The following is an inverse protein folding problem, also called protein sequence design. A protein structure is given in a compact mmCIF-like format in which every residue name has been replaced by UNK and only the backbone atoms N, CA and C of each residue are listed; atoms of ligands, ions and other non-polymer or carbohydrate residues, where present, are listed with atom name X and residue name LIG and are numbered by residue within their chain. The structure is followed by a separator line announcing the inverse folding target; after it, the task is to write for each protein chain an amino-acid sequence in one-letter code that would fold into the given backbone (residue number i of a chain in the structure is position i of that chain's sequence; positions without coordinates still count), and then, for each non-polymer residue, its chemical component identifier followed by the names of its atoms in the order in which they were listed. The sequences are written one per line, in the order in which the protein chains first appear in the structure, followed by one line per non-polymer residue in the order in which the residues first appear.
data_IF_393453689869
#
_entry.id   IF_393453689869
#
_cell.length_a   1.000
_cell.length_b   1.000
_cell.length_c   1.000
_cell.angle_alpha   90.00
_cell.angle_beta   90.00
_cell.angle_gamma   90.00
#
_symmetry.space_group_name_H-M   'P 1'
#
loop_
_entity.id
_entity.type
_entity.pdbx_description
1 polymer ?
#
# COMPACT_ATOMS: atom_id res chain seq x y z
N UNK A 1 60.00 -69.14 9.13
CA UNK A 1 58.70 -68.35 9.69
C UNK A 1 58.01 -68.42 8.96
N UNK A 2 56.80 -69.48 9.23
CA UNK A 2 55.51 -69.62 9.62
C UNK A 2 54.69 -69.44 9.14
N UNK A 3 53.52 -69.85 8.14
CA UNK A 3 52.47 -70.26 9.16
C UNK A 3 51.11 -69.09 9.52
N UNK A 4 49.80 -69.31 9.09
CA UNK A 4 49.26 -70.68 8.57
C UNK A 4 47.69 -69.92 7.54
N UNK A 5 47.43 -71.49 7.37
CA UNK A 5 46.08 -71.00 7.00
C UNK A 5 44.88 -70.98 8.00
N UNK A 6 43.83 -70.19 7.59
CA UNK A 6 42.74 -70.98 8.22
C UNK A 6 41.13 -70.05 7.83
N UNK A 7 40.77 -71.41 7.28
CA UNK A 7 38.87 -71.25 6.79
C UNK A 7 38.39 -71.61 7.54
N UNK A 8 37.06 -70.86 7.56
CA UNK A 8 36.07 -72.01 8.58
C UNK A 8 34.41 -70.83 8.34
N UNK A 9 33.62 -71.86 7.81
CA UNK A 9 32.23 -71.89 7.12
C UNK A 9 31.01 -71.37 8.79
N UNK A 10 30.29 -71.36 8.45
CA UNK A 10 28.92 -70.39 9.58
C UNK A 10 28.40 -71.28 10.51
N UNK A 11 28.02 -70.34 11.53
CA UNK A 11 25.97 -70.94 11.70
C UNK A 11 25.42 -69.69 11.25
N UNK A 12 23.90 -70.19 11.13
CA UNK A 12 22.76 -69.83 11.46
C UNK A 12 22.49 -69.16 12.79
N UNK A 13 21.52 -67.92 12.56
CA UNK A 13 20.89 -67.59 14.00
C UNK A 13 19.86 -66.33 13.52
N UNK A 14 18.58 -67.16 13.69
CA UNK A 14 17.30 -66.22 13.33
C UNK A 14 16.55 -65.07 14.68
N UNK A 15 16.29 -64.46 14.40
CA UNK A 15 14.92 -63.27 15.05
C UNK A 15 14.42 -61.99 14.70
N UNK A 16 13.47 -62.60 13.79
CA UNK A 16 12.03 -61.17 13.87
C UNK A 16 12.87 -59.71 13.73
N UNK A 17 12.19 -59.21 12.77
CA UNK A 17 10.69 -58.77 12.36
C UNK A 17 10.42 -56.71 12.80
N UNK A 18 9.82 -56.44 12.68
CA UNK A 18 9.13 -55.09 11.95
C UNK A 18 10.10 -53.77 12.67
N UNK A 19 9.85 -52.86 11.75
CA UNK A 19 8.51 -52.56 11.55
C UNK A 19 8.57 -51.32 10.12
N UNK A 20 7.62 -51.30 9.44
CA UNK A 20 7.76 -50.56 8.39
C UNK A 20 7.51 -48.77 8.57
N UNK A 21 9.03 -48.13 7.87
CA UNK A 21 9.35 -46.80 7.59
C UNK A 21 8.49 -46.65 6.60
N UNK A 22 7.42 -46.40 6.96
CA UNK A 22 6.37 -45.61 6.11
C UNK A 22 7.02 -43.90 6.23
N UNK A 23 7.49 -43.78 4.93
CA UNK A 23 7.70 -42.41 4.79
C UNK A 23 6.61 -41.70 4.53
N UNK A 24 6.61 -41.00 5.71
CA UNK A 24 5.10 -39.70 6.03
C UNK A 24 6.12 -38.50 5.15
N UNK A 25 6.30 -38.70 3.89
CA UNK A 25 6.20 -37.05 3.22
C UNK A 25 5.70 -36.12 4.08
N UNK A 26 5.94 -35.08 5.28
CA UNK A 26 5.22 -34.38 5.80
C UNK A 26 4.78 -33.54 4.97
N UNK A 27 3.64 -33.63 4.55
CA UNK A 27 2.51 -32.63 3.96
C UNK A 27 2.60 -31.16 4.44
N UNK A 28 3.04 -30.00 2.79
CA UNK A 28 3.03 -28.61 3.06
C UNK A 28 1.77 -28.12 3.92
N UNK A 29 2.32 -27.63 5.13
CA UNK A 29 1.07 -27.55 6.20
C UNK A 29 1.35 -25.69 6.38
N UNK A 30 0.71 -25.07 5.11
CA UNK A 30 0.96 -23.69 5.50
C UNK A 30 -0.12 -23.41 6.52
N UNK A 31 0.27 -21.84 7.30
CA UNK A 31 -0.13 -21.31 8.28
C UNK A 31 -0.32 -20.25 7.91
N UNK A 32 -1.56 -19.59 7.93
CA UNK A 32 -1.97 -18.27 7.61
C UNK A 32 -2.59 -17.61 8.87
N UNK A 33 -2.27 -16.27 9.16
CA UNK A 33 -2.62 -15.34 9.92
C UNK A 33 -3.85 -14.92 8.85
N UNK A 34 -4.82 -14.74 9.61
CA UNK A 34 -5.75 -14.42 9.17
C UNK A 34 -6.49 -13.14 10.47
N UNK A 35 -6.68 -11.89 10.40
CA UNK A 35 -7.05 -10.62 10.69
C UNK A 35 -8.82 -11.12 11.45
N UNK A 36 -8.47 -10.77 12.53
CA UNK A 36 -9.35 -11.00 13.58
C UNK A 36 -11.33 -11.17 13.00
N UNK A 37 -11.53 -12.03 13.71
CA UNK A 37 -12.87 -13.12 13.32
C UNK A 37 -13.02 -13.63 11.82
N UNK A 38 -14.09 -14.48 11.10
CA UNK A 38 -13.92 -15.52 10.45
C UNK A 38 -13.89 -14.12 9.02
N UNK A 39 -13.41 -15.11 8.69
CA UNK A 39 -13.12 -14.59 6.93
C UNK A 39 -13.64 -15.63 5.67
N UNK A 40 -14.21 -14.84 4.76
CA UNK A 40 -14.42 -15.97 3.59
C UNK A 40 -13.21 -16.77 3.05
N UNK A 41 -13.54 -17.79 3.04
CA UNK A 41 -12.58 -18.96 2.81
C UNK A 41 -11.59 -18.39 1.31
N UNK A 42 -12.33 -18.11 0.29
CA UNK A 42 -11.25 -18.00 -0.78
C UNK A 42 -10.45 -16.65 -0.46
N UNK A 43 -10.47 -15.76 0.49
CA UNK A 43 -9.79 -14.90 0.70
C UNK A 43 -8.35 -15.28 1.67
N UNK A 44 -9.14 -16.35 2.47
CA UNK A 44 -7.38 -16.83 3.41
C UNK A 44 -7.52 -17.79 2.46
N UNK A 45 -7.25 -18.86 1.08
CA UNK A 45 -6.92 -19.32 0.66
C UNK A 45 -5.93 -18.52 -0.42
N UNK A 46 -6.50 -17.32 -0.98
CA UNK A 46 -5.63 -16.11 -1.81
C UNK A 46 -4.84 -15.75 -1.30
N UNK A 47 -4.76 -15.68 -0.07
CA UNK A 47 -3.39 -14.61 1.11
C UNK A 47 -2.57 -15.99 1.35
N UNK A 48 -3.02 -17.18 1.21
CA UNK A 48 -1.93 -18.28 1.22
C UNK A 48 -1.07 -18.01 0.32
N UNK A 49 -1.23 -17.86 -0.51
CA UNK A 49 -0.82 -18.02 -2.19
C UNK A 49 -1.01 -19.18 -2.94
N UNK A 50 -2.35 -19.69 -2.65
CA UNK A 50 -2.85 -21.04 -3.43
C UNK A 50 -3.36 -20.39 -4.75
N UNK A 51 -3.37 -19.41 -5.25
CA UNK A 51 -4.18 -17.98 -6.53
C UNK A 51 -4.61 -16.99 -5.80
N UNK A 52 -5.70 -16.57 -7.29
CA UNK A 52 -6.05 -16.06 -7.08
C UNK A 52 -7.55 -15.62 -6.42
N UNK A 53 -8.12 -14.88 -5.76
CA UNK A 53 -9.74 -14.93 -5.27
C UNK A 53 -10.54 -15.69 -6.02
N UNK A 54 -10.18 -15.62 -7.63
CA UNK A 54 -11.38 -15.77 -8.21
C UNK A 54 -11.02 -17.48 -8.32
N UNK A 55 -9.81 -17.89 -9.14
CA UNK A 55 -9.51 -19.54 -8.96
C UNK A 55 -10.33 -20.15 -7.60
N UNK A 56 -9.96 -19.51 -6.74
CA UNK A 56 -10.46 -20.28 -5.29
C UNK A 56 -11.73 -20.03 -5.24
N UNK A 57 -12.79 -19.40 -5.84
CA UNK A 57 -13.94 -19.77 -5.33
C UNK A 57 -14.19 -20.55 -6.31
N UNK A 58 -13.69 -20.70 -8.21
CA UNK A 58 -13.82 -22.00 -8.84
C UNK A 58 -13.73 -22.87 -8.06
N UNK A 59 -12.52 -23.26 -7.75
CA UNK A 59 -11.86 -24.54 -6.99
C UNK A 59 -13.00 -25.05 -6.18
N UNK A 60 -13.69 -24.12 -5.23
CA UNK A 60 -14.43 -24.12 -4.53
C UNK A 60 -15.63 -24.59 -4.97
N UNK A 61 -16.47 -24.21 -5.74
CA UNK A 61 -17.47 -24.08 -6.85
C UNK A 61 -17.24 -25.93 -7.16
N UNK A 62 -15.91 -26.38 -7.69
CA UNK A 62 -15.53 -27.49 -8.58
C UNK A 62 -15.79 -28.56 -6.92
N UNK A 63 -15.80 -28.53 -6.42
CA UNK A 63 -15.77 -29.08 -4.91
C UNK A 63 -14.59 -29.55 -4.84
N UNK A 64 -13.80 -29.24 -4.88
CA UNK A 64 -11.89 -28.99 -4.44
C UNK A 64 -11.03 -28.81 -3.80
N UNK A 65 -12.33 -28.11 -2.82
CA UNK A 65 -11.80 -27.52 -1.48
C UNK A 65 -12.45 -28.22 -0.04
N UNK A 66 -12.23 -28.64 0.94
CA UNK A 66 -12.61 -29.26 2.07
C UNK A 66 -12.30 -28.06 3.29
N UNK A 67 -13.70 -28.24 4.10
CA UNK A 67 -13.22 -27.39 5.44
C UNK A 67 -13.44 -28.70 6.18
N UNK A 68 -12.33 -28.48 7.70
CA UNK A 68 -12.62 -29.89 8.51
C UNK A 68 -13.17 -31.47 8.04
N UNK A 69 -12.93 -31.66 6.78
CA UNK A 69 -13.61 -32.92 6.01
C UNK A 69 -14.56 -32.51 5.21
N UNK A 70 -15.51 -31.67 5.55
CA UNK A 70 -16.21 -31.65 4.87
C UNK A 70 -16.21 -30.79 3.42
N UNK A 71 -17.11 -30.68 2.27
CA UNK A 71 -16.72 -30.16 1.37
C UNK A 71 -17.49 -28.45 1.48
N UNK A 72 -16.68 -27.59 0.91
CA UNK A 72 -16.46 -25.95 1.06
C UNK A 72 -17.65 -26.01 0.25
N UNK A 73 -18.29 -24.47 0.48
CA UNK A 73 -19.21 -23.94 -0.31
C UNK A 73 -19.12 -22.22 -0.79
N UNK A 74 -19.20 -21.97 -1.63
CA UNK A 74 -18.96 -20.28 -2.41
C UNK A 74 -19.39 -19.13 -1.08
N UNK A 75 -18.67 -18.45 -0.87
CA UNK A 75 -19.05 -17.62 -0.03
C UNK A 75 -18.84 -18.28 1.70
N UNK A 76 -18.98 -19.11 1.44
CA UNK A 76 -18.47 -19.81 3.39
C UNK A 76 -17.15 -18.97 4.30
N UNK A 77 -17.41 -18.75 5.35
CA UNK A 77 -16.51 -18.82 6.09
C UNK A 77 -16.03 -19.20 7.01
N UNK A 78 -14.33 -19.20 7.13
CA UNK A 78 -13.59 -19.84 8.37
C UNK A 78 -13.00 -19.36 9.00
N UNK A 79 -12.80 -19.89 10.33
CA UNK A 79 -12.39 -19.23 11.59
C UNK A 79 -11.00 -19.32 11.79
N UNK A 80 -9.97 -19.24 12.90
CA UNK A 80 -8.92 -19.89 13.51
C UNK A 80 -9.07 -20.87 14.07
N UNK A 81 -8.41 -21.81 13.67
CA UNK A 81 -8.70 -23.51 14.22
C UNK A 81 -8.99 -24.07 12.98
N UNK A 82 -9.84 -23.38 11.78
CA UNK A 82 -10.04 -24.69 10.77
C UNK A 82 -8.95 -24.90 10.06
N UNK A 83 -9.20 -26.30 9.87
CA UNK A 83 -8.40 -26.92 8.49
C UNK A 83 -8.81 -26.97 7.47
N UNK A 84 -8.28 -26.29 6.26
CA UNK A 84 -9.03 -26.07 4.79
C UNK A 84 -8.02 -26.88 3.82
N UNK A 85 -8.24 -28.00 3.01
CA UNK A 85 -7.65 -28.31 2.54
C UNK A 85 -7.76 -28.15 0.72
N UNK A 86 -7.36 -28.09 -0.08
CA UNK A 86 -7.39 -27.93 -1.43
C UNK A 86 -6.46 -28.99 -2.40
N UNK A 87 -6.82 -30.04 -2.60
CA UNK A 87 -5.68 -31.38 -3.28
C UNK A 87 -5.06 -31.52 -2.14
N UNK A 88 -3.45 -31.76 -1.84
CA UNK A 88 -2.70 -32.34 -1.16
C UNK A 88 -2.44 -31.13 -0.08
N UNK A 89 -2.71 -29.92 -0.54
CA UNK A 89 -2.09 -28.85 0.42
C UNK A 89 -3.01 -28.48 1.44
N UNK A 90 -2.67 -28.19 2.78
CA UNK A 90 -3.28 -28.23 3.84
C UNK A 90 -3.15 -26.74 4.36
N UNK A 91 -3.97 -26.17 4.60
CA UNK A 91 -4.08 -24.70 4.81
C UNK A 91 -4.82 -24.57 6.61
N UNK A 92 -4.45 -23.93 7.67
CA UNK A 92 -4.52 -23.89 8.81
C UNK A 92 -4.64 -22.43 9.42
N UNK A 93 -6.32 -22.20 9.50
CA UNK A 93 -6.52 -20.49 10.08
C UNK A 93 -6.03 -20.26 10.97
N UNK A 94 -5.42 -19.56 11.38
CA UNK A 94 -4.72 -18.94 12.62
C UNK A 94 -5.23 -17.08 13.04
N UNK A 95 -5.21 -16.97 14.00
CA UNK A 95 -5.32 -15.98 14.92
C UNK A 95 -3.74 -15.51 14.75
N UNK A 96 -3.35 -14.35 13.53
CA UNK A 96 -1.97 -13.39 14.35
C UNK A 96 -1.95 -12.06 14.94
N UNK A 97 -1.45 -12.06 15.84
CA UNK A 97 -0.86 -10.51 16.53
C UNK A 97 0.02 -10.06 15.58
N UNK A 98 0.63 -10.69 14.54
CA UNK A 98 1.71 -10.05 13.58
C UNK A 98 1.11 -8.85 12.90
N UNK A 99 1.62 -7.75 12.59
CA UNK A 99 1.99 -6.74 11.72
C UNK A 99 1.57 -6.95 10.21
N UNK A 100 0.98 -6.88 9.63
CA UNK A 100 1.23 -6.93 7.79
C UNK A 100 2.60 -6.48 7.49
N UNK A 101 2.98 -7.20 6.73
CA UNK A 101 4.20 -6.32 6.16
C UNK A 101 4.09 -5.55 4.99
N UNK A 102 4.45 -4.17 5.19
CA UNK A 102 4.35 -3.20 3.97
C UNK A 102 5.89 -2.86 3.28
N UNK A 103 5.69 -3.08 1.88
CA UNK A 103 7.38 -2.62 1.32
C UNK A 103 7.04 -1.25 0.38
N UNK A 104 7.60 -0.09 0.44
CA UNK A 104 7.50 0.59 -0.50
C UNK A 104 8.66 0.43 -1.52
N UNK A 105 7.57 0.49 -3.19
CA UNK A 105 8.87 0.41 -4.00
C UNK A 105 8.83 1.10 -4.95
N UNK A 106 9.76 1.46 -6.05
CA UNK A 106 10.39 2.91 -6.27
C UNK A 106 10.31 1.66 -7.84
N UNK A 107 8.79 2.27 -8.52
CA UNK A 107 8.72 1.40 -9.42
C UNK A 107 9.54 1.91 -10.84
N UNK A 108 10.40 2.01 -11.35
CA UNK A 108 10.17 2.15 -12.78
C UNK A 108 9.53 2.36 -13.83
N UNK A 109 9.69 3.21 -14.80
CA UNK A 109 8.61 2.80 -16.31
C UNK A 109 9.47 1.52 -16.45
N UNK A 110 8.41 0.69 -17.48
CA UNK A 110 8.67 -0.68 -18.40
C UNK A 110 8.28 -1.27 -17.56
N UNK A 111 7.54 -1.64 -16.00
CA UNK A 111 6.94 -2.40 -15.53
C UNK A 111 5.56 -2.51 -15.81
N UNK A 112 4.69 -3.70 -15.25
CA UNK A 112 3.48 -3.88 -15.26
C UNK A 112 3.19 -4.50 -13.99
N UNK A 113 2.03 -3.56 -13.19
CA UNK A 113 1.30 -3.90 -12.32
C UNK A 113 0.54 -5.67 -12.25
N UNK A 114 0.65 -6.49 -12.83
CA UNK A 114 0.07 -7.56 -13.01
C UNK A 114 0.65 -9.17 -12.09
N UNK A 115 0.20 -9.95 -12.23
CA UNK A 115 0.89 -11.29 -11.87
C UNK A 115 1.06 -11.86 -13.31
N UNK A 116 0.43 -11.67 -13.85
CA UNK A 116 0.20 -12.57 -15.23
C UNK A 116 -0.28 -11.10 -16.52
N UNK A 117 0.77 -12.08 -17.50
CA UNK A 117 1.00 -10.78 -18.41
C UNK A 117 0.92 -11.49 -20.11
N UNK A 118 -0.24 -11.68 -20.90
CA UNK A 118 0.18 -12.68 -22.12
C UNK A 118 1.52 -11.85 -22.95
N UNK A 119 1.91 -10.99 -23.04
CA UNK A 119 2.35 -10.05 -23.63
C UNK A 119 3.89 -10.57 -22.74
N UNK A 120 4.02 -11.33 -21.98
CA UNK A 120 5.65 -11.50 -21.27
C UNK A 120 6.08 -10.65 -20.80
N UNK A 121 5.17 -8.92 -20.47
CA UNK A 121 6.28 -8.12 -19.99
C UNK A 121 6.95 -7.85 -18.59
N UNK A 122 7.67 -7.51 -18.31
CA UNK A 122 8.33 -7.59 -16.77
C UNK A 122 7.27 -6.75 -15.77
N UNK A 123 7.69 -7.65 -14.98
CA UNK A 123 6.47 -7.80 -13.79
C UNK A 123 7.16 -6.82 -12.58
N UNK A 124 6.27 -6.06 -11.71
CA UNK A 124 6.81 -5.42 -10.39
C UNK A 124 6.89 -6.48 -9.47
N UNK A 125 6.45 -7.63 -9.75
CA UNK A 125 6.53 -8.50 -8.72
C UNK A 125 7.41 -9.45 -8.75
N UNK A 126 8.48 -9.74 -10.26
CA UNK A 126 9.23 -10.12 -10.23
C UNK A 126 10.79 -10.24 -9.10
N UNK A 127 10.93 -8.24 -8.80
CA UNK A 127 11.75 -7.88 -7.97
C UNK A 127 11.50 -7.55 -6.77
N UNK A 128 10.56 -8.39 -6.16
CA UNK A 128 9.95 -8.25 -4.74
C UNK A 128 10.54 -9.18 -3.84
N UNK A 129 10.78 -9.13 -2.53
CA UNK A 129 11.55 -10.80 -1.58
C UNK A 129 10.63 -11.87 -1.47
N UNK A 130 11.25 -12.84 -2.10
CA UNK A 130 10.35 -13.90 -2.11
C UNK A 130 9.62 -14.48 -0.40
N UNK A 131 8.35 -15.04 -0.89
CA UNK A 131 7.92 -15.62 0.36
C UNK A 131 7.82 -16.78 0.73
N UNK A 132 7.57 -17.20 1.98
CA UNK A 132 7.65 -18.28 2.16
C UNK A 132 5.89 -18.72 2.31
N UNK A 133 5.18 -17.81 2.84
CA UNK A 133 4.05 -17.76 2.98
C UNK A 133 3.76 -17.06 2.35
N UNK A 134 1.93 -17.16 1.86
CA UNK A 134 1.42 -15.98 1.28
C UNK A 134 2.14 -14.97 0.36
N UNK A 135 1.77 -14.13 0.15
CA UNK A 135 1.86 -13.27 -1.06
C UNK A 135 2.30 -11.60 -1.34
N UNK A 136 2.41 -10.97 -1.71
CA UNK A 136 2.41 -9.62 -1.66
C UNK A 136 1.26 -9.00 -2.86
N UNK A 137 0.51 -7.97 -2.26
CA UNK A 137 -0.13 -7.49 -2.91
C UNK A 137 0.06 -6.20 -2.96
N UNK A 138 -0.52 -5.60 -4.27
CA UNK A 138 -0.23 -4.32 -5.14
C UNK A 138 -0.80 -3.20 -4.53
N UNK A 139 -1.01 -2.21 -3.52
CA UNK A 139 -1.68 -1.06 -3.01
C UNK A 139 -1.77 -0.21 -4.24
N UNK A 140 -3.00 -0.53 -4.96
CA UNK A 140 -3.21 -0.21 -6.50
C UNK A 140 -2.47 -0.49 -7.18
N UNK A 141 -2.40 0.39 -8.55
CA UNK A 141 -1.29 0.29 -9.88
C UNK A 141 -1.00 1.84 -10.08
N UNK A 142 0.50 1.43 -10.93
CA UNK A 142 0.80 2.45 -11.70
C UNK A 142 0.76 1.58 -12.92
N UNK A 143 0.44 2.63 -14.32
CA UNK A 143 0.51 2.73 -15.54
C UNK A 143 1.97 2.06 -16.14
N UNK A 144 2.16 1.59 -17.00
CA UNK A 144 3.59 0.75 -17.97
C UNK A 144 4.82 2.29 -17.53
N UNK A 145 4.04 3.54 -18.06
CA UNK A 145 4.87 4.76 -18.19
C UNK A 145 4.56 5.71 -17.42
N UNK A 146 4.56 5.01 -15.61
CA UNK A 146 4.50 5.80 -15.04
C UNK A 146 5.77 5.11 -13.62
N UNK A 147 6.55 5.93 -13.21
CA UNK A 147 7.38 5.84 -11.90
C UNK A 147 6.85 6.14 -11.00
N UNK A 148 7.75 6.03 -9.62
CA UNK A 148 7.94 6.25 -8.48
C UNK A 148 6.87 5.24 -7.23
N UNK A 149 6.51 5.58 -6.74
CA UNK A 149 6.20 5.25 -5.17
C UNK A 149 5.43 3.94 -5.40
N UNK A 150 5.07 2.80 -5.02
CA UNK A 150 4.18 1.98 -5.19
C UNK A 150 4.14 0.88 -3.91
N UNK A 151 3.39 0.83 -3.24
CA UNK A 151 2.97 0.20 -1.84
C UNK A 151 2.78 -1.32 -2.52
N UNK A 152 3.28 -2.22 -1.30
CA UNK A 152 2.52 -3.63 -1.56
C UNK A 152 2.73 -4.00 -0.23
N UNK A 153 1.97 -4.55 -0.18
CA UNK A 153 1.24 -5.33 1.64
C UNK A 153 0.94 -7.02 1.49
N UNK A 154 1.45 -7.52 2.03
CA UNK A 154 0.76 -9.02 2.67
C UNK A 154 -1.08 -8.95 3.50
N UNK A 155 -1.67 -7.41 3.62
CA UNK A 155 -2.71 -7.36 4.53
C UNK A 155 -3.95 -7.13 3.17
N UNK A 156 -4.34 -8.11 2.81
CA UNK A 156 -5.79 -7.71 1.56
C UNK A 156 -6.36 -6.35 2.25
N UNK A 157 -7.00 -6.51 3.56
CA UNK A 157 -7.75 -5.64 4.41
C UNK A 157 -7.00 -4.15 3.91
N UNK A 158 -5.73 -3.77 4.37
CA UNK A 158 -5.16 -2.70 4.53
C UNK A 158 -4.88 -1.98 2.96
N UNK A 159 -4.53 -3.13 1.87
CA UNK A 159 -4.35 -2.33 0.63
C UNK A 159 -6.24 -2.37 -0.31
N UNK A 160 -7.04 -2.84 0.55
CA UNK A 160 -8.33 -2.21 0.41
C UNK A 160 -8.79 -1.15 0.66
N UNK A 161 -8.11 -0.78 1.98
CA UNK A 161 -8.34 0.68 2.89
C UNK A 161 -7.60 1.52 1.89
N UNK A 162 -7.07 1.57 1.74
CA UNK A 162 -6.12 2.45 0.60
C UNK A 162 -6.84 2.63 -0.78
N UNK A 163 -6.81 1.69 -1.80
CA UNK A 163 -7.07 1.82 -2.48
C UNK A 163 -8.85 1.88 -3.33
N UNK A 164 -9.71 1.75 -2.00
CA UNK A 164 -11.16 1.87 -2.14
C UNK A 164 -11.91 3.66 -2.28
N UNK A 165 -12.57 3.63 -3.75
CA UNK A 165 -12.58 4.53 -3.65
C UNK A 165 -13.51 5.46 -2.97
N UNK A 166 -14.35 4.90 -2.09
CA UNK A 166 -14.64 5.69 -0.92
C UNK A 166 -14.30 6.73 0.67
N UNK A 167 -12.63 6.24 0.20
CA UNK A 167 -11.75 6.20 1.36
C UNK A 167 -11.00 7.74 0.83
N UNK A 168 -11.13 7.92 -0.52
CA UNK A 168 -10.30 9.30 -0.94
C UNK A 168 -9.18 9.63 -0.71
N UNK A 169 -8.23 8.23 -0.52
CA UNK A 169 -7.03 8.38 0.17
C UNK A 169 -6.51 9.48 -0.98
N UNK A 170 -5.42 10.24 -0.60
CA UNK A 170 -4.71 11.24 -1.62
C UNK A 170 -3.50 10.48 -2.02
N UNK A 171 -3.28 10.91 -3.25
CA UNK A 171 -2.46 10.59 -4.38
C UNK A 171 -1.43 11.69 -4.54
N UNK A 172 -0.24 11.93 -4.96
CA UNK A 172 0.63 13.02 -4.48
C UNK A 172 1.38 12.58 -6.11
N UNK A 173 1.27 13.43 -6.81
CA UNK A 173 2.10 13.12 -8.32
C UNK A 173 3.50 14.31 -8.76
N UNK A 174 4.28 14.26 -8.86
CA UNK A 174 5.37 15.27 -9.35
C UNK A 174 5.29 14.45 -11.34
N UNK A 175 4.44 15.76 -12.23
CA UNK A 175 4.52 16.09 -13.32
C UNK A 175 5.54 16.79 -14.12
N UNK A 176 5.71 16.43 -14.90
CA UNK A 176 6.65 16.94 -16.17
C UNK A 176 5.82 17.50 -17.43
N UNK A 177 5.33 18.54 -17.73
CA UNK A 177 4.88 18.42 -18.44
C UNK A 177 5.65 19.38 -20.25
N UNK A 178 5.03 19.47 -21.41
CA UNK A 178 5.59 19.92 -22.45
C UNK A 178 4.84 21.47 -22.25
N UNK A 179 5.40 22.86 -22.60
CA UNK A 179 4.48 23.93 -22.01
C UNK A 179 4.47 24.07 -20.27
N UNK A 180 3.70 25.58 -20.21
CA UNK A 180 3.61 26.02 -18.85
C UNK A 180 2.24 26.62 -18.98
N UNK A 181 1.91 26.45 -17.83
CA UNK A 181 0.34 26.32 -17.28
C UNK A 181 0.33 28.07 -17.13
N UNK A 182 -0.95 28.23 -17.56
CA UNK A 182 -1.32 30.12 -17.55
C UNK A 182 -2.41 30.05 -16.63
N UNK A 183 -2.43 30.91 -15.19
CA UNK A 183 -3.46 30.75 -14.17
C UNK A 183 -5.05 30.24 -14.47
N UNK A 184 -5.13 30.82 -15.70
CA UNK A 184 -6.32 30.11 -16.15
C UNK A 184 -6.56 28.59 -16.15
N UNK A 185 -5.64 28.12 -17.06
CA UNK A 185 -5.22 26.66 -17.07
C UNK A 185 -5.52 25.86 -15.53
N UNK A 186 -4.60 26.96 -14.63
CA UNK A 186 -4.49 26.19 -13.05
C UNK A 186 -6.04 26.75 -12.22
N UNK A 187 -6.57 27.60 -12.41
CA UNK A 187 -8.14 27.61 -12.58
C UNK A 187 -9.09 26.59 -12.79
N UNK A 188 -8.72 26.39 -14.28
CA UNK A 188 -9.94 24.86 -14.76
C UNK A 188 -9.29 24.10 -14.11
N UNK A 189 -8.17 23.44 -13.62
CA UNK A 189 -8.19 21.78 -13.37
C UNK A 189 -8.46 21.96 -12.03
N UNK A 190 -8.47 22.73 -10.94
CA UNK A 190 -8.76 23.24 -9.86
C UNK A 190 -10.34 22.92 -9.80
N UNK A 191 -11.10 23.78 -10.43
CA UNK A 191 -12.59 23.87 -10.84
C UNK A 191 -13.20 22.27 -11.34
N UNK A 192 -12.43 21.74 -12.18
CA UNK A 192 -12.32 20.42 -12.57
C UNK A 192 -12.59 20.57 -14.31
N UNK A 193 -12.28 19.23 -14.55
CA UNK A 193 -12.44 19.23 -16.35
C UNK A 193 -13.08 17.74 -16.46
N UNK A 194 -13.79 18.14 -17.54
CA UNK A 194 -14.83 16.81 -17.83
C UNK A 194 -14.16 16.31 -18.78
N UNK A 195 -13.76 14.07 -18.37
CA UNK A 195 -13.41 13.43 -19.01
C UNK A 195 -14.36 12.65 -19.45
N UNK A 196 -14.09 11.96 -20.08
CA UNK A 196 -15.06 10.38 -20.78
C UNK A 196 -16.05 9.99 -19.73
N UNK A 197 -15.16 9.55 -18.77
CA UNK A 197 -16.26 8.88 -17.13
C UNK A 197 -16.08 9.92 -16.18
N UNK A 198 -16.46 10.99 -16.69
CA UNK A 198 -17.08 12.06 -15.76
C UNK A 198 -15.98 13.16 -15.09
N UNK A 199 -16.59 13.77 -14.33
CA UNK A 199 -15.24 15.33 -13.89
C UNK A 199 -14.18 14.61 -12.92
N UNK A 200 -13.41 15.50 -13.27
CA UNK A 200 -12.00 15.14 -12.57
C UNK A 200 -11.46 16.61 -12.13
N UNK A 201 -10.55 16.35 -10.69
CA UNK A 201 -9.98 17.80 -10.29
C UNK A 201 -8.42 17.54 -9.60
N UNK A 202 -8.21 18.52 -9.11
CA UNK A 202 -6.77 18.41 -8.58
C UNK A 202 -6.86 18.85 -6.91
N UNK A 203 -6.83 18.70 -6.14
CA UNK A 203 -6.88 19.22 -4.73
C UNK A 203 -5.55 20.11 -5.09
N UNK A 204 -4.38 19.49 -5.31
CA UNK A 204 -3.46 20.85 -5.23
C UNK A 204 -2.62 20.79 -6.79
N UNK A 205 -2.62 21.95 -7.22
CA UNK A 205 -1.81 21.95 -8.49
C UNK A 205 -0.86 23.18 -8.17
N UNK A 206 0.87 22.84 -8.30
CA UNK A 206 1.79 23.87 -7.44
C UNK A 206 2.83 23.98 -8.94
N UNK A 207 3.33 24.64 -9.31
CA UNK A 207 4.46 24.84 -9.88
C UNK A 207 5.62 24.30 -9.43
N UNK A 208 7.06 23.64 -10.01
CA UNK A 208 7.62 23.53 -8.84
C UNK A 208 9.44 23.28 -10.06
N UNK A 209 9.06 24.68 -10.63
CA UNK A 209 9.97 25.13 -11.85
C UNK A 209 10.39 24.23 -13.28
N UNK A 210 11.35 24.74 -13.75
CA UNK A 210 11.01 24.24 -15.09
C UNK A 210 12.64 24.77 -16.00
N UNK A 211 12.58 24.28 -17.13
CA UNK A 211 14.19 24.17 -18.07
C UNK A 211 13.20 24.47 -19.30
N UNK A 212 13.39 25.40 -20.29
CA UNK A 212 13.12 25.49 -21.32
C UNK A 212 11.31 25.19 -21.48
N UNK A 213 11.15 24.32 -22.42
CA UNK A 213 9.67 23.63 -22.79
C UNK A 213 9.09 23.00 -21.91
N UNK A 214 9.97 22.45 -20.88
CA UNK A 214 9.73 21.48 -19.51
C UNK A 214 9.30 22.43 -18.76
N UNK A 215 8.37 21.89 -17.73
CA UNK A 215 7.63 22.33 -16.40
C UNK A 215 7.34 21.13 -15.86
N UNK A 216 7.55 21.33 -14.53
CA UNK A 216 7.32 20.24 -13.42
C UNK A 216 6.34 20.98 -12.76
N UNK A 217 5.31 20.09 -12.21
CA UNK A 217 4.28 20.10 -11.39
C UNK A 217 3.62 19.46 -10.21
N UNK A 218 3.48 19.69 -9.05
CA UNK A 218 3.03 19.00 -7.82
C UNK A 218 1.76 18.80 -8.19
N UNK A 219 0.98 17.82 -8.42
CA UNK A 219 -0.44 17.65 -8.19
C UNK A 219 -1.27 16.53 -7.27
N UNK A 220 -1.97 16.67 -6.10
CA UNK A 220 -2.57 15.59 -5.87
C UNK A 220 -4.15 15.77 -6.09
N UNK A 221 -4.37 14.78 -5.74
CA UNK A 221 -5.82 13.62 -6.29
C UNK A 221 -6.00 12.67 -5.02
N UNK A 222 -7.58 12.30 -5.12
CA UNK A 222 -8.79 11.93 -3.90
C UNK A 222 -8.49 10.18 -4.69
N UNK A 223 -8.80 10.43 -6.03
CA UNK A 223 -9.30 9.61 -7.11
C UNK A 223 -8.11 8.58 -7.65
N UNK A 224 -8.16 7.45 -8.29
CA UNK A 224 -6.83 6.63 -8.93
C UNK A 224 -7.69 5.93 -10.35
N UNK A 225 -8.64 6.77 -10.87
CA UNK A 225 -9.34 6.74 -12.23
C UNK A 225 -8.13 6.19 -13.08
N UNK A 226 -8.22 5.20 -14.18
CA UNK A 226 -7.60 4.83 -15.45
C UNK A 226 -6.55 6.35 -16.26
N UNK A 227 -5.23 5.87 -16.03
CA UNK A 227 -4.47 7.86 -16.30
C UNK A 227 -5.20 9.09 -16.25
N UNK A 228 -5.76 9.30 -14.97
CA UNK A 228 -6.75 10.58 -14.83
C UNK A 228 -5.52 11.63 -14.52
N UNK A 229 -4.27 11.67 -14.30
CA UNK A 229 -3.32 12.90 -14.34
C UNK A 229 -3.30 13.07 -15.89
N UNK A 230 -3.35 12.04 -16.81
CA UNK A 230 -2.44 12.35 -18.05
C UNK A 230 -3.41 13.11 -18.49
N UNK A 231 -4.65 12.37 -18.59
CA UNK A 231 -6.09 12.71 -18.92
C UNK A 231 -6.45 13.96 -18.58
N UNK A 232 -6.49 14.46 -17.47
CA UNK A 232 -6.67 16.11 -17.19
C UNK A 232 -5.82 16.66 -17.75
N UNK A 233 -4.21 16.67 -17.95
CA UNK A 233 -3.43 17.59 -18.49
C UNK A 233 -3.95 17.97 -20.27
N UNK A 234 -4.79 16.44 -20.61
CA UNK A 234 -4.48 16.31 -22.03
C UNK A 234 -5.95 17.02 -22.31
N UNK A 235 -6.75 17.20 -21.43
CA UNK A 235 -7.76 17.66 -21.86
C UNK A 235 -7.90 19.35 -21.91
N UNK A 236 -6.86 19.90 -21.42
CA UNK A 236 -6.17 21.25 -21.28
C UNK A 236 -5.46 21.67 -22.14
N UNK A 237 -4.97 20.77 -23.09
CA UNK A 237 -4.11 20.77 -24.11
C UNK A 237 -2.64 20.50 -24.06
N UNK A 238 -2.06 20.17 -22.91
CA UNK A 238 -0.55 20.06 -22.19
C UNK A 238 -0.39 18.56 -22.24
N UNK A 239 0.76 18.37 -23.11
CA UNK A 239 1.33 16.63 -23.18
C UNK A 239 2.39 16.67 -21.34
N UNK A 240 1.98 15.60 -21.45
CA UNK A 240 2.67 14.86 -19.51
C UNK A 240 3.40 14.39 -20.43
N UNK A 241 5.26 14.36 -20.05
CA UNK A 241 6.15 14.03 -20.71
C UNK A 241 6.80 13.00 -19.88
N UNK A 242 6.78 13.35 -18.32
CA UNK A 242 7.28 12.10 -16.98
C UNK A 242 5.71 12.07 -16.17
N UNK A 243 5.81 11.21 -15.61
CA UNK A 243 4.84 11.01 -13.88
C UNK A 243 5.44 10.17 -13.05
N UNK A 244 5.31 10.87 -12.32
CA UNK A 244 5.93 10.14 -11.21
C UNK A 244 5.21 9.84 -9.58
N UNK A 245 4.49 8.97 -9.26
CA UNK A 245 3.91 9.41 -7.86
C UNK A 245 4.83 9.33 -6.96
N UNK A 246 4.68 10.92 -5.32
CA UNK A 246 5.55 10.24 -4.87
C UNK A 246 4.69 10.63 -3.30
N UNK A 247 4.33 10.51 -3.20
CA UNK A 247 3.36 9.79 -2.42
C UNK A 247 1.48 9.22 -2.44
N UNK A 248 1.22 8.78 -1.10
CA UNK A 248 -0.08 7.64 -1.62
C UNK A 248 -0.05 7.76 -0.03
N UNK A 249 -1.49 8.60 0.47
CA UNK A 249 -2.08 8.78 2.13
C UNK A 249 -0.75 8.85 2.74
N UNK A 250 -0.55 8.73 3.66
CA UNK A 250 0.92 9.14 4.81
C UNK A 250 2.27 8.45 4.47
N UNK A 251 2.06 7.94 3.36
CA UNK A 251 3.32 7.00 2.33
C UNK A 251 4.15 7.63 1.40
N UNK A 252 5.31 8.06 1.62
CA UNK A 252 5.95 9.00 0.83
C UNK A 252 7.03 7.69 0.32
N UNK A 253 7.29 8.34 -1.17
CA UNK A 253 8.73 7.59 -1.71
C UNK A 253 10.01 8.02 -0.61
N UNK A 254 10.38 7.12 -0.10
CA UNK A 254 11.78 7.40 0.71
C UNK A 254 12.78 8.38 0.04
N UNK A 255 13.52 9.04 0.75
CA UNK A 255 14.46 9.79 0.37
C UNK A 255 15.50 8.90 -0.03
N UNK A 256 16.64 8.82 -1.36
CA UNK A 256 17.23 7.73 -1.25
C UNK A 256 17.16 6.62 -2.30
N UNK A 257 15.90 6.15 -2.07
CA UNK A 257 15.43 4.72 -2.67
C UNK A 257 15.67 4.75 -3.99
N UNK A 258 16.38 3.93 -4.44
CA UNK A 258 16.57 3.56 -5.88
C UNK A 258 15.28 3.26 -6.92
N UNK A 259 15.59 3.71 -8.14
CA UNK A 259 14.75 2.96 -8.74
C UNK A 259 14.94 1.42 -9.06
N UNK A 260 13.79 0.51 -9.24
CA UNK A 260 13.86 -0.66 -9.03
C UNK A 260 13.77 -1.36 -7.57
N UNK A 261 14.04 -0.61 -6.71
CA UNK A 261 14.75 -0.68 -5.82
C UNK A 261 13.40 -0.87 -4.97
N UNK A 262 13.21 -1.65 -3.27
CA UNK A 262 12.36 -1.68 -2.16
C UNK A 262 13.06 -1.78 -0.76
N UNK A 263 11.95 -1.28 -0.32
CA UNK A 263 12.60 -0.96 0.76
C UNK A 263 11.19 -1.89 1.86
N UNK A 264 11.28 -2.13 2.77
CA UNK A 264 10.35 -3.18 3.65
C UNK A 264 10.60 -2.39 5.01
N UNK A 265 8.91 -1.82 5.11
CA UNK A 265 8.64 -0.80 6.58
C UNK A 265 9.26 -1.77 7.97
N UNK A 266 9.20 -0.41 8.89
CA UNK A 266 9.99 -0.86 10.06
C UNK A 266 8.25 -1.43 10.91
N UNK A 267 8.17 -2.17 11.87
CA UNK A 267 7.18 -1.91 12.49
C UNK A 267 6.35 -0.77 13.32
N UNK A 268 7.05 -0.17 13.49
CA UNK A 268 6.67 1.32 14.11
C UNK A 268 5.61 2.02 12.77
N UNK A 269 6.43 2.05 11.92
CA UNK A 269 6.00 2.94 10.76
C UNK A 269 4.56 1.98 10.10
N UNK A 270 4.49 0.85 10.12
CA UNK A 270 3.41 -0.52 9.66
C UNK A 270 2.38 -0.22 10.51
N UNK A 271 2.54 0.12 11.76
CA UNK A 271 1.82 0.40 13.34
C UNK A 271 0.68 1.67 12.95
N UNK A 272 1.55 2.56 12.41
CA UNK A 272 1.04 3.93 12.17
C UNK A 272 0.07 4.28 11.16
N UNK A 273 0.78 3.01 9.57
CA UNK A 273 0.21 3.22 8.86
C UNK A 273 -1.17 2.37 8.82
N UNK A 274 -1.08 1.52 9.68
CA UNK A 274 -2.89 0.37 10.19
C UNK A 274 -3.45 1.39 11.28
N UNK A 275 -3.24 1.97 12.47
CA UNK A 275 -3.80 2.93 12.63
C UNK A 275 -4.63 4.26 12.62
N UNK A 276 -3.64 5.41 11.22
CA UNK A 276 -4.03 5.95 10.19
C UNK A 276 -5.20 5.14 9.00
N UNK A 277 -5.24 4.17 8.57
CA UNK A 277 -5.76 3.26 7.92
C UNK A 277 -7.11 2.75 8.48
N UNK A 278 -7.29 3.21 10.10
CA UNK A 278 -8.63 2.63 10.51
C UNK A 278 -9.24 4.00 10.81
N UNK A 279 -8.85 5.38 11.01
CA UNK A 279 -9.22 6.55 10.78
C UNK A 279 -10.37 6.32 9.41
N UNK A 280 -9.98 5.96 8.44
CA UNK A 280 -10.26 6.08 7.21
C UNK A 280 -11.84 5.46 7.54
N UNK A 281 -12.32 4.16 8.05
CA UNK A 281 -13.35 3.37 7.92
C UNK A 281 -14.03 3.81 9.00
N UNK A 282 -13.41 4.01 10.72
CA UNK A 282 -14.60 5.08 11.19
C UNK A 282 -13.99 6.32 11.68
N UNK A 283 -14.13 7.41 11.30
CA UNK A 283 -13.59 8.67 11.15
C UNK A 283 -14.28 8.91 12.97
N UNK A 284 -13.17 8.76 13.94
CA UNK A 284 -14.00 9.58 15.44
C UNK A 284 -14.19 10.85 14.92
N UNK A 285 -15.72 11.68 16.08
CA UNK A 285 -15.65 12.64 16.22
C UNK A 285 -14.76 13.18 16.21
N UNK A 286 -14.17 14.39 16.04
CA UNK A 286 -13.01 15.17 16.47
C UNK A 286 -13.38 15.96 17.02
N UNK A 287 -13.65 16.31 18.38
CA UNK A 287 -13.85 17.14 19.69
C UNK A 287 -12.08 17.78 19.29
N UNK A 288 -11.56 19.09 18.73
CA UNK A 288 -10.18 19.22 18.71
C UNK A 288 -10.30 20.40 19.90
N UNK A 289 -9.74 19.46 21.12
CA UNK A 289 -9.18 20.03 22.34
C UNK A 289 -7.49 20.73 21.61
N UNK A 290 -8.66 22.14 21.48
CA UNK A 290 -6.87 22.96 21.19
C UNK A 290 -6.41 22.99 22.89
N UNK A 291 -5.33 22.69 23.28
CA UNK A 291 -4.47 22.86 24.55
C UNK A 291 -3.56 23.72 23.52
N UNK A 292 -3.30 24.80 23.93
CA UNK A 292 -2.37 25.45 23.48
C UNK A 292 -2.49 27.07 23.91
N UNK A 293 -1.55 27.48 24.87
CA UNK A 293 -1.74 28.64 26.04
C UNK A 293 -1.17 29.77 24.65
N UNK A 294 -0.89 31.22 24.42
CA UNK A 294 -0.43 32.07 23.66
C UNK A 294 0.61 32.42 24.38
N UNK A 295 1.41 32.03 23.59
CA UNK A 295 3.21 32.96 24.26
C UNK A 295 2.88 33.81 24.00
N UNK A 296 3.33 34.80 25.04
CA UNK A 296 3.46 36.73 24.44
C UNK A 296 4.70 36.84 23.65
N UNK A 297 4.94 37.02 22.54
CA UNK A 297 5.89 37.83 21.70
C UNK A 297 5.59 39.34 22.21
N UNK A 298 6.61 40.17 22.66
CA UNK A 298 6.90 41.30 23.22
C UNK A 298 7.17 41.74 21.44
N UNK A 299 5.96 43.28 21.48
CA UNK A 299 6.41 44.12 20.17
C UNK A 299 5.86 45.33 20.90
N UNK A 300 7.37 46.20 21.64
CA UNK A 300 7.23 47.53 21.73
C UNK A 300 7.17 48.27 20.53
N UNK A 301 6.17 49.45 20.15
CA UNK A 301 6.38 50.51 19.27
C UNK A 301 5.20 51.23 19.17
N UNK A 302 5.23 52.39 19.75
CA UNK A 302 4.38 53.25 18.93
C UNK A 302 3.32 53.65 19.95
N UNK A 303 2.74 54.35 20.99
CA UNK A 303 1.65 54.61 21.37
C UNK A 303 1.85 56.54 20.94
N UNK A 304 0.76 56.88 20.32
CA UNK A 304 0.46 58.09 20.37
C UNK A 304 -0.51 58.72 21.26
N UNK A 305 0.27 59.58 22.03
CA UNK A 305 -0.80 60.64 22.88
C UNK A 305 -1.63 61.33 22.56
N UNK A 306 -2.88 61.17 22.85
CA UNK A 306 -3.97 61.96 22.70
C UNK A 306 -4.42 62.93 23.74
N UNK A 307 -3.57 64.00 23.12
CA UNK A 307 -4.41 65.34 24.53
C UNK A 307 -5.68 65.78 24.50
N UNK A 308 -6.29 66.16 25.95
CA UNK A 308 -7.44 66.35 26.01
C UNK A 308 -7.51 68.35 26.34
N UNK A 309 -8.06 68.91 26.03
CA UNK A 309 -8.14 70.13 26.01
C UNK A 309 -8.53 70.69 27.31
N UNK A 310 -7.43 71.85 27.72
CA UNK A 310 -8.23 72.66 29.19
C UNK A 310 -8.23 73.74 28.45
N UNK A 311 -8.80 74.81 29.05
CA UNK A 311 -9.78 76.52 29.40
C UNK A 311 -8.43 77.03 29.33
N UNK A 312 -9.07 78.38 28.68
CA UNK A 312 -7.73 79.37 28.37
C UNK A 312 -7.78 80.63 29.83
N UNK A 313 -6.63 80.84 30.18
CA UNK A 313 -6.76 82.96 30.96
C UNK A 313 -5.33 83.37 30.28
N UNK A 314 -6.47 84.36 30.11
CA UNK A 314 -5.75 85.77 29.53
C UNK A 314 -5.13 86.81 30.75
N UNK A 315 -3.50 87.10 30.84
CA UNK A 315 -3.13 88.54 31.61
C UNK A 315 -2.23 88.43 30.47
N UNK A 316 -2.18 89.44 29.54
CA UNK A 316 -1.19 91.01 29.92
C UNK A 316 -0.91 91.14 30.42
N UNK A 317 0.70 91.97 29.63
CA UNK A 317 1.07 93.02 30.20
C UNK A 317 2.00 93.31 31.36
N UNK A 318 2.75 93.83 31.46
CA UNK A 318 4.07 94.90 31.27
C UNK A 318 4.98 94.71 32.27
N UNK A 319 6.67 94.85 32.12
CA UNK A 319 7.23 95.99 31.47
C UNK A 319 8.94 95.24 31.06
#
# INVERSE_FOLDING_TARGET
MNHASFASRPPRGVRRANAARLDIESEPVSVLDTGHGPQKIHKVLAAAGLGSRREMEELIRAGKVKVNGALAQVGMRVQPGDVIRVGKRQVTVRDSSRLPRIIVYHKPEGEIVSHDDPQGRPSVFEKLPPMRRGKWLAVGRLDYNTSGLLVFTTSGELANRLMHPRYEVEREYAVRIIGKLRDEHLKQVKKGVRLEDGMARFEVIEERGGRGLNNWYRVVLREGRNRVVRRMFDAIGFKVSRLMRVRFGIVSLPFGLRRGTWRELEENHTAAILGWSATLVNPAPTQLQISGRPGRFNSAAGRARAERPGRPRHSSRAR
#
